data_IF_008999994635
#
_entry.id   IF_008999994635
#
_cell.length_a   1.000
_cell.length_b   1.000
_cell.length_c   1.000
_cell.angle_alpha   90.00
_cell.angle_beta   90.00
_cell.angle_gamma   90.00
#
_symmetry.space_group_name_H-M   'P 1'
#
loop_
_entity.id
_entity.type
_entity.pdbx_description
1 polymer ?
#
# COMPACT_ATOMS: atom_id res chain seq x y z
N UNK A 1 43.45 2.21 11.05
CA UNK A 1 43.89 1.62 11.80
C UNK A 1 43.20 0.13 11.75
N UNK A 2 43.18 -1.30 11.61
CA UNK A 2 45.35 -1.92 11.92
C UNK A 2 44.59 -3.11 10.85
N UNK A 3 45.57 -3.40 10.05
CA UNK A 3 46.03 -4.41 9.90
C UNK A 3 47.15 -5.26 10.23
N UNK A 4 47.23 -6.89 10.26
CA UNK A 4 48.40 -7.51 10.76
C UNK A 4 48.93 -8.17 9.63
N UNK A 5 50.55 -7.77 9.07
CA UNK A 5 51.22 -7.91 8.38
C UNK A 5 51.46 -9.80 8.74
N UNK A 6 51.94 -9.66 6.78
CA UNK A 6 52.81 -10.91 6.80
C UNK A 6 53.89 -11.42 7.29
N UNK A 7 54.00 -12.63 7.13
CA UNK A 7 55.47 -13.79 7.11
C UNK A 7 55.50 -14.57 6.06
N UNK A 8 56.94 -14.86 5.31
CA UNK A 8 56.84 -15.08 4.33
C UNK A 8 57.99 -16.60 4.10
N UNK A 9 58.17 -17.35 3.26
CA UNK A 9 58.00 -18.34 2.19
C UNK A 9 59.41 -19.23 2.37
N UNK A 10 58.83 -20.40 2.79
CA UNK A 10 59.70 -21.97 2.61
C UNK A 10 60.56 -22.55 1.29
N UNK A 11 62.10 -21.51 0.93
CA UNK A 11 63.20 -22.45 0.65
C UNK A 11 62.74 -23.55 -0.88
N UNK A 12 63.15 -23.44 -2.25
CA UNK A 12 63.80 -24.17 -3.27
C UNK A 12 64.77 -24.65 -2.81
N UNK A 13 64.86 -26.33 -2.51
CA UNK A 13 65.53 -26.93 -2.41
C UNK A 13 66.30 -27.75 -3.83
N UNK A 14 67.31 -27.48 -4.76
CA UNK A 14 67.68 -27.84 -5.69
C UNK A 14 68.64 -29.26 -5.00
N UNK A 15 68.74 -30.40 -5.07
CA UNK A 15 69.60 -31.31 -5.16
C UNK A 15 70.10 -31.70 -6.36
N UNK A 16 71.71 -31.67 -6.41
CA UNK A 16 73.08 -31.65 -7.22
C UNK A 16 72.61 -33.17 -7.94
N UNK A 17 72.39 -32.88 -9.39
CA UNK A 17 73.10 -34.40 -10.40
C UNK A 17 74.69 -34.38 -10.10
N UNK A 18 75.27 -35.63 -9.98
CA UNK A 18 76.58 -35.66 -9.57
C UNK A 18 76.92 -36.64 -10.65
N UNK A 19 77.64 -36.24 -11.53
CA UNK A 19 78.30 -36.88 -12.56
C UNK A 19 80.10 -37.21 -12.20
N UNK A 20 79.82 -38.83 -12.29
CA UNK A 20 81.11 -39.48 -12.41
C UNK A 20 81.92 -39.56 -13.43
N UNK A 21 82.94 -38.89 -13.67
CA UNK A 21 83.34 -39.42 -14.79
C UNK A 21 85.30 -38.73 -14.43
N UNK A 22 86.04 -39.63 -14.74
CA UNK A 22 88.02 -39.89 -14.30
C UNK A 22 87.71 -41.32 -13.67
N UNK A 23 88.85 -42.40 -14.33
CA UNK A 23 90.28 -41.89 -15.64
C UNK A 23 91.77 -41.39 -14.49
N UNK A 24 91.88 -41.94 -14.15
CA UNK A 24 93.43 -41.58 -13.49
C UNK A 24 94.39 -43.12 -13.36
N UNK A 25 95.18 -43.22 -14.23
CA UNK A 25 96.30 -44.27 -14.32
C UNK A 25 97.92 -43.47 -13.19
N UNK A 26 98.37 -44.52 -12.65
CA UNK A 26 100.05 -44.12 -12.24
C UNK A 26 100.38 -45.62 -11.73
N UNK A 27 101.45 -46.39 -12.63
CA UNK A 27 102.43 -45.98 -12.57
C UNK A 27 103.27 -46.14 -10.97
N UNK A 28 103.92 -48.01 -10.67
CA UNK A 28 105.33 -48.20 -11.11
C UNK A 28 106.57 -47.11 -10.31
N UNK A 29 106.60 -48.55 -9.43
CA UNK A 29 108.07 -48.82 -8.37
C UNK A 29 108.69 -50.18 -8.92
N UNK A 30 110.36 -50.39 -8.74
CA UNK A 30 110.80 -50.87 -9.17
C UNK A 30 111.99 -50.93 -7.82
N UNK A 31 112.32 -52.09 -7.04
CA UNK A 31 113.62 -52.57 -6.40
C UNK A 31 113.32 -54.12 -6.57
N UNK A 32 114.25 -55.08 -6.47
CA UNK A 32 115.77 -55.28 -7.61
C UNK A 32 116.27 -56.43 -5.54
N UNK A 33 116.78 -57.76 -6.62
CA UNK A 33 117.55 -58.51 -6.28
C UNK A 33 117.08 -59.58 -6.25
N UNK A 34 118.01 -60.72 -6.92
CA UNK A 34 119.06 -60.98 -7.23
C UNK A 34 119.36 -62.70 -7.25
N UNK A 35 120.23 -63.57 -8.54
CA UNK A 35 120.31 -64.49 -8.10
C UNK A 35 119.94 -65.82 -8.94
N UNK A 36 120.40 -66.00 -10.21
CA UNK A 36 120.18 -67.35 -10.72
C UNK A 36 119.44 -68.55 -10.43
N UNK A 37 118.83 -68.84 -12.04
CA UNK A 37 118.66 -70.36 -11.54
C UNK A 37 118.01 -71.45 -11.19
N UNK A 38 116.70 -71.56 -11.43
CA UNK A 38 116.28 -72.56 -11.75
C UNK A 38 114.19 -72.11 -12.67
N UNK A 39 114.70 -71.72 -14.01
CA UNK A 39 113.93 -71.98 -14.75
C UNK A 39 113.00 -73.38 -15.42
N UNK A 40 111.87 -73.07 -14.93
CA UNK A 40 111.17 -74.62 -16.15
C UNK A 40 109.73 -74.98 -14.85
N UNK A 41 109.85 -75.01 -14.11
CA UNK A 41 109.19 -75.33 -12.90
C UNK A 41 108.28 -74.44 -12.37
N UNK A 42 108.46 -72.90 -12.15
CA UNK A 42 107.66 -72.18 -11.33
C UNK A 42 106.52 -71.51 -11.99
N UNK A 43 106.49 -71.69 -13.58
CA UNK A 43 105.56 -70.74 -14.68
C UNK A 43 104.73 -71.67 -14.81
N UNK A 44 104.67 -72.84 -14.81
CA UNK A 44 103.62 -73.53 -15.30
C UNK A 44 102.34 -73.44 -13.84
N UNK A 45 102.88 -73.68 -13.01
CA UNK A 45 101.66 -72.98 -11.52
C UNK A 45 101.41 -71.47 -11.57
N UNK A 46 102.50 -70.51 -12.56
CA UNK A 46 101.89 -69.46 -12.47
C UNK A 46 100.96 -69.35 -13.46
N UNK A 47 101.21 -69.63 -14.30
CA UNK A 47 100.28 -69.92 -15.81
C UNK A 47 98.56 -70.62 -15.17
N UNK A 48 98.53 -71.44 -14.53
CA UNK A 48 97.37 -71.67 -13.99
C UNK A 48 96.83 -70.92 -13.36
N UNK A 49 97.43 -69.98 -12.34
CA UNK A 49 96.86 -68.89 -11.63
C UNK A 49 96.27 -67.80 -12.12
N UNK A 50 96.99 -67.21 -13.57
CA UNK A 50 96.86 -66.43 -14.31
C UNK A 50 95.55 -66.71 -14.90
N UNK A 51 95.26 -68.30 -15.56
CA UNK A 51 93.96 -68.75 -15.89
C UNK A 51 92.70 -68.64 -15.44
N UNK A 52 92.93 -69.09 -13.23
CA UNK A 52 91.88 -68.93 -12.25
C UNK A 52 91.64 -68.07 -12.73
N UNK A 53 92.52 -66.34 -12.47
CA UNK A 53 91.94 -65.16 -12.59
C UNK A 53 91.33 -64.48 -13.49
N UNK A 54 91.75 -64.96 -14.96
CA UNK A 54 90.93 -64.59 -16.05
C UNK A 54 89.38 -65.44 -16.25
N UNK A 55 89.45 -66.44 -15.64
CA UNK A 55 87.88 -66.76 -15.64
C UNK A 55 87.13 -66.59 -14.66
N UNK A 56 87.76 -66.02 -13.74
CA UNK A 56 87.67 -64.66 -12.60
C UNK A 56 86.42 -63.73 -12.69
N UNK A 57 87.78 -62.62 -13.67
CA UNK A 57 87.34 -61.77 -14.02
C UNK A 57 86.45 -61.72 -15.54
N UNK A 58 85.87 -63.24 -16.13
CA UNK A 58 85.57 -63.04 -17.03
C UNK A 58 83.70 -63.58 -16.77
N UNK A 59 83.65 -64.56 -15.49
CA UNK A 59 82.60 -64.50 -14.68
C UNK A 59 81.74 -63.31 -14.12
N UNK A 60 83.10 -62.45 -13.51
CA UNK A 60 82.66 -61.46 -12.94
C UNK A 60 82.15 -60.12 -14.36
N UNK A 61 82.64 -60.12 -15.46
CA UNK A 61 81.75 -59.19 -15.97
C UNK A 61 80.77 -60.06 -16.60
N UNK A 62 80.77 -61.77 -16.54
CA UNK A 62 79.44 -61.64 -17.23
C UNK A 62 78.10 -61.25 -16.57
N UNK A 63 78.76 -61.68 -14.81
CA UNK A 63 77.88 -61.14 -13.71
C UNK A 63 77.40 -59.70 -13.74
N UNK A 64 78.15 -58.97 -14.29
CA UNK A 64 78.25 -57.16 -14.28
C UNK A 64 77.02 -57.20 -15.66
N UNK A 65 77.71 -58.08 -16.53
CA UNK A 65 76.64 -58.21 -17.96
C UNK A 65 75.21 -58.40 -17.86
N UNK A 66 74.52 -59.10 -16.50
CA UNK A 66 73.37 -59.82 -16.51
C UNK A 66 72.92 -58.87 -15.63
N UNK A 67 73.75 -57.96 -14.85
CA UNK A 67 73.17 -57.05 -13.98
C UNK A 67 72.82 -55.70 -14.60
N UNK A 68 73.60 -55.45 -15.84
CA UNK A 68 73.45 -54.52 -16.14
C UNK A 68 72.44 -54.31 -17.03
N UNK A 69 71.73 -55.80 -18.09
CA UNK A 69 70.74 -55.83 -18.62
C UNK A 69 69.37 -55.83 -17.51
N UNK A 70 69.40 -56.11 -16.67
CA UNK A 70 68.27 -56.53 -15.76
C UNK A 70 68.07 -55.02 -15.39
N UNK A 71 68.82 -54.17 -14.72
CA UNK A 71 68.73 -52.71 -14.41
C UNK A 71 67.95 -51.84 -15.66
N UNK A 72 68.37 -52.38 -16.72
CA UNK A 72 67.91 -51.53 -18.30
C UNK A 72 66.71 -52.05 -17.92
N UNK A 73 66.08 -52.98 -18.13
CA UNK A 73 64.65 -53.79 -18.15
C UNK A 73 63.81 -53.53 -16.93
N UNK A 74 64.33 -52.86 -15.67
CA UNK A 74 63.85 -52.47 -14.49
C UNK A 74 63.51 -50.86 -14.64
N UNK A 75 64.31 -50.23 -15.58
CA UNK A 75 64.34 -48.90 -15.80
C UNK A 75 63.19 -48.57 -17.15
N UNK A 76 63.33 -49.41 -18.01
CA UNK A 76 62.33 -49.27 -18.87
C UNK A 76 60.76 -49.77 -18.56
N UNK A 77 60.79 -50.77 -18.00
CA UNK A 77 59.34 -50.61 -16.72
C UNK A 77 58.69 -49.45 -16.07
N UNK A 78 60.30 -48.75 -15.34
CA UNK A 78 59.81 -47.47 -14.34
C UNK A 78 59.25 -46.66 -15.40
N UNK A 79 59.97 -46.07 -16.44
CA UNK A 79 60.05 -45.23 -17.83
C UNK A 79 58.48 -45.62 -18.27
N UNK A 80 57.96 -46.25 -18.70
CA UNK A 80 56.51 -46.55 -19.13
C UNK A 80 55.58 -46.43 -18.27
N UNK A 81 55.94 -46.88 -16.65
CA UNK A 81 54.92 -46.62 -15.52
C UNK A 81 54.66 -45.17 -15.14
N UNK A 82 56.50 -44.53 -15.26
CA UNK A 82 55.88 -42.62 -15.21
C UNK A 82 55.33 -42.20 -16.21
N UNK A 83 55.48 -42.40 -17.45
CA UNK A 83 54.65 -41.87 -18.64
C UNK A 83 53.32 -41.99 -18.21
N UNK A 84 52.59 -43.38 -18.07
CA UNK A 84 51.02 -43.67 -17.61
C UNK A 84 50.30 -42.43 -16.27
N UNK A 85 51.77 -42.69 -15.48
CA UNK A 85 51.44 -41.38 -14.04
C UNK A 85 51.09 -39.89 -14.76
N UNK A 86 52.43 -39.68 -15.74
CA UNK A 86 52.32 -38.21 -16.01
C UNK A 86 50.97 -37.96 -17.20
N UNK A 87 50.73 -38.90 -18.00
CA UNK A 87 49.55 -38.74 -18.34
C UNK A 87 48.03 -38.91 -18.02
N UNK A 88 48.10 -39.32 -16.79
CA UNK A 88 46.78 -39.45 -16.18
C UNK A 88 47.01 -38.12 -15.05
N UNK A 89 47.87 -37.89 -14.70
CA UNK A 89 47.85 -36.12 -13.77
C UNK A 89 47.71 -35.37 -14.84
N UNK A 90 47.89 -35.52 -16.26
CA UNK A 90 47.72 -34.26 -17.43
C UNK A 90 46.62 -34.18 -17.56
N UNK A 91 45.81 -35.83 -17.93
CA UNK A 91 44.21 -36.02 -17.82
C UNK A 91 43.26 -35.19 -16.78
N UNK A 92 44.06 -35.61 -15.14
CA UNK A 92 42.60 -35.07 -14.63
C UNK A 92 42.98 -33.74 -14.38
N UNK A 93 43.88 -32.90 -14.57
CA UNK A 93 44.79 -31.17 -14.40
C UNK A 93 43.70 -30.99 -15.10
N UNK A 94 43.73 -31.04 -16.65
CA UNK A 94 42.79 -30.51 -17.82
C UNK A 94 41.04 -30.65 -17.17
N UNK A 95 41.03 -31.64 -16.51
CA UNK A 95 39.39 -31.87 -16.16
C UNK A 95 39.13 -30.72 -14.58
N UNK A 96 39.66 -30.60 -14.05
CA UNK A 96 39.95 -29.66 -12.50
C UNK A 96 39.76 -28.38 -13.54
N UNK A 97 40.51 -27.95 -14.43
CA UNK A 97 40.87 -26.55 -15.07
C UNK A 97 38.96 -26.20 -15.72
N UNK A 98 39.03 -27.59 -16.48
CA UNK A 98 37.65 -27.48 -17.05
C UNK A 98 36.07 -27.28 -15.98
N UNK A 99 36.45 -27.90 -14.97
CA UNK A 99 35.23 -27.63 -13.60
C UNK A 99 35.48 -26.40 -12.91
N UNK A 100 36.45 -26.01 -12.84
CA UNK A 100 36.93 -24.31 -12.45
C UNK A 100 36.30 -23.63 -13.47
N UNK A 101 36.71 -23.63 -14.66
CA UNK A 101 35.85 -22.52 -15.95
C UNK A 101 34.24 -22.33 -15.69
N UNK A 102 33.52 -24.06 -15.67
CA UNK A 102 32.68 -23.88 -15.61
C UNK A 102 31.62 -23.54 -13.85
N UNK A 103 32.21 -23.71 -12.87
CA UNK A 103 32.26 -22.85 -11.60
C UNK A 103 32.37 -21.27 -11.68
N UNK A 104 32.86 -20.78 -12.54
CA UNK A 104 33.67 -19.34 -12.70
C UNK A 104 32.06 -18.75 -13.51
N UNK A 105 32.01 -19.74 -14.54
CA UNK A 105 31.10 -19.17 -15.46
C UNK A 105 29.52 -19.20 -14.88
N UNK A 106 29.32 -19.98 -13.89
CA UNK A 106 27.73 -20.34 -13.17
C UNK A 106 28.09 -18.94 -12.38
N UNK A 107 29.11 -18.80 -11.68
CA UNK A 107 29.02 -17.54 -10.95
C UNK A 107 28.59 -16.15 -11.23
N UNK A 108 28.97 -16.04 -12.34
CA UNK A 108 29.41 -14.70 -13.47
C UNK A 108 27.52 -14.81 -13.58
N UNK A 109 27.15 -16.04 -14.06
CA UNK A 109 25.48 -16.21 -14.23
C UNK A 109 24.41 -15.90 -13.17
N UNK A 110 25.05 -16.19 -12.21
CA UNK A 110 24.41 -16.25 -10.87
C UNK A 110 24.50 -14.25 -10.23
N UNK A 111 25.70 -13.77 -10.39
CA UNK A 111 26.37 -12.40 -10.41
C UNK A 111 25.37 -11.35 -11.15
N UNK A 112 24.78 -11.86 -12.19
CA UNK A 112 24.03 -10.96 -13.07
C UNK A 112 22.53 -11.47 -12.52
N UNK A 113 22.27 -12.45 -11.91
CA UNK A 113 20.51 -12.09 -11.94
C UNK A 113 20.09 -11.50 -10.93
N UNK A 114 21.65 -11.40 -9.44
CA UNK A 114 21.43 -11.02 -8.61
C UNK A 114 21.30 -9.41 -9.16
N UNK A 115 22.22 -8.60 -9.57
CA UNK A 115 22.25 -7.39 -10.03
C UNK A 115 20.71 -6.98 -10.82
N UNK A 116 20.25 -7.76 -11.77
CA UNK A 116 18.69 -7.76 -12.09
C UNK A 116 18.10 -7.54 -11.52
N UNK A 117 17.82 -8.72 -10.55
CA UNK A 117 16.72 -8.32 -9.02
C UNK A 117 17.11 -7.25 -8.54
N UNK A 118 18.31 -6.70 -8.11
CA UNK A 118 18.66 -5.54 -7.20
C UNK A 118 17.44 -4.43 -7.98
N UNK A 119 17.77 -4.26 -9.37
CA UNK A 119 18.02 -3.11 -10.33
C UNK A 119 15.82 -3.34 -10.42
N UNK A 120 15.01 -4.89 -10.38
CA UNK A 120 13.99 -4.36 -10.28
C UNK A 120 13.22 -3.64 -8.77
N UNK A 121 14.33 -4.20 -7.92
CA UNK A 121 14.05 -3.87 -6.19
C UNK A 121 14.06 -2.40 -6.03
N UNK A 122 14.59 -2.21 -6.45
CA UNK A 122 15.34 -0.52 -6.65
C UNK A 122 14.28 0.77 -7.12
N UNK A 123 13.55 -0.57 -8.75
CA UNK A 123 12.40 0.35 -8.99
C UNK A 123 10.97 0.38 -8.45
N UNK A 124 11.17 -0.84 -7.90
CA UNK A 124 9.54 -1.17 -7.43
C UNK A 124 9.75 -0.43 -6.12
N UNK A 125 11.13 0.23 -5.42
CA UNK A 125 11.03 0.64 -3.95
C UNK A 125 10.94 2.31 -4.41
N UNK A 126 11.10 2.73 -5.53
CA UNK A 126 11.11 3.72 -6.10
C UNK A 126 9.34 3.91 -6.34
N UNK A 127 8.61 3.38 -7.19
CA UNK A 127 7.47 3.38 -7.30
C UNK A 127 6.58 3.22 -6.03
N UNK A 128 6.71 2.38 -5.16
CA UNK A 128 6.02 2.39 -3.50
C UNK A 128 6.56 3.73 -2.97
N UNK A 129 7.65 4.27 -3.20
CA UNK A 129 7.75 5.90 -2.44
C UNK A 129 6.74 6.70 -3.22
N UNK A 130 6.51 6.40 -4.46
CA UNK A 130 5.92 7.38 -5.38
C UNK A 130 4.17 7.62 -5.21
N UNK A 131 4.05 6.22 -5.34
CA UNK A 131 2.42 6.00 -4.70
C UNK A 131 2.25 6.25 -3.60
N UNK A 132 2.90 6.21 -2.72
CA UNK A 132 3.11 6.45 -1.17
C UNK A 132 2.79 8.29 -0.89
N UNK A 133 3.48 9.06 -1.75
CA UNK A 133 3.86 10.46 -1.94
C UNK A 133 2.33 10.88 -2.32
N UNK A 134 1.95 10.34 -3.57
CA UNK A 134 0.91 10.82 -3.73
C UNK A 134 -0.66 10.20 -3.37
N UNK A 135 -0.62 9.35 -2.57
CA UNK A 135 -1.68 9.06 -1.69
C UNK A 135 -1.53 10.04 -0.51
N UNK A 136 -0.47 9.98 0.21
CA UNK A 136 -0.37 11.00 1.43
C UNK A 136 -0.88 12.56 0.55
N UNK A 137 -0.64 12.75 -0.44
CA UNK A 137 -0.99 14.18 -0.68
C UNK A 137 -2.44 14.59 -1.02
N UNK A 138 -3.24 13.26 -1.50
CA UNK A 138 -4.66 13.27 -1.63
C UNK A 138 -5.15 12.91 -0.23
N UNK A 139 -4.24 12.45 0.67
CA UNK A 139 -5.46 12.16 2.44
C UNK A 139 -5.09 13.81 2.99
N UNK A 140 -4.61 14.38 2.60
CA UNK A 140 -3.99 15.62 3.14
C UNK A 140 -4.89 16.81 2.21
N UNK A 141 -5.21 16.59 1.12
CA UNK A 141 -6.23 17.41 0.22
C UNK A 141 -7.43 16.80 0.75
N UNK A 142 -7.95 15.81 1.31
CA UNK A 142 -9.45 15.48 1.23
C UNK A 142 -9.30 15.98 2.75
N UNK A 143 -8.40 15.93 3.76
CA UNK A 143 -8.47 16.57 5.11
C UNK A 143 -8.53 17.75 5.25
N UNK A 144 -8.04 18.96 4.23
CA UNK A 144 -8.37 20.16 4.48
C UNK A 144 -10.06 20.52 3.49
N UNK A 145 -10.47 19.38 2.74
CA UNK A 145 -11.30 19.47 2.41
C UNK A 145 -12.64 19.38 2.79
N UNK A 146 -12.35 18.10 3.53
CA UNK A 146 -13.04 17.59 5.34
C UNK A 146 -13.25 18.54 5.85
N UNK A 147 -11.90 19.23 6.68
CA UNK A 147 -12.16 20.05 7.58
C UNK A 147 -12.79 21.14 7.16
N UNK A 148 -12.77 21.71 5.91
CA UNK A 148 -13.61 23.08 5.23
C UNK A 148 -15.24 22.51 5.24
N UNK A 149 -15.33 21.19 4.92
CA UNK A 149 -17.06 20.79 5.00
C UNK A 149 -17.36 19.54 6.32
N UNK A 150 -16.82 20.10 7.84
CA UNK A 150 -17.18 19.85 8.82
C UNK A 150 -18.55 20.34 9.48
N UNK A 151 -19.85 19.93 8.95
CA UNK A 151 -20.94 19.75 9.36
C UNK A 151 -21.21 18.78 10.04
N UNK A 152 -20.88 18.73 11.40
CA UNK A 152 -21.63 17.54 12.42
C UNK A 152 -22.73 18.46 12.74
N UNK A 153 -23.67 17.56 11.72
CA UNK A 153 -25.52 18.32 12.05
C UNK A 153 -26.28 17.04 12.30
N UNK A 154 -27.00 16.86 13.16
CA UNK A 154 -28.12 15.78 12.98
C UNK A 154 -28.98 16.32 12.06
N UNK A 155 -29.52 14.99 11.38
CA UNK A 155 -30.54 15.67 10.33
C UNK A 155 -31.55 15.74 10.84
N UNK A 156 -32.13 16.72 10.68
CA UNK A 156 -33.18 17.33 10.74
C UNK A 156 -34.71 15.98 10.75
N UNK A 157 -34.81 15.85 12.15
CA UNK A 157 -36.19 14.56 11.89
C UNK A 157 -37.37 15.47 10.80
N UNK A 158 -38.11 14.51 9.99
CA UNK A 158 -39.14 15.13 9.25
C UNK A 158 -40.05 13.89 8.93
N UNK A 159 -41.18 14.18 9.04
CA UNK A 159 -42.52 13.58 8.49
C UNK A 159 -42.30 13.76 7.03
N UNK A 160 -42.55 12.24 6.91
CA UNK A 160 -42.59 11.54 5.31
C UNK A 160 -43.77 10.98 5.15
N UNK A 161 -44.72 11.37 3.75
CA UNK A 161 -45.69 11.33 3.56
C UNK A 161 -45.77 9.65 2.33
N UNK A 162 -46.89 8.26 2.64
CA UNK A 162 -46.67 7.28 1.95
C UNK A 162 -47.31 8.21 0.41
N UNK A 163 -46.75 7.95 -0.32
CA UNK A 163 -46.96 8.26 -1.40
C UNK A 163 -47.44 6.72 -2.75
N UNK A 164 -46.64 5.98 -2.54
CA UNK A 164 -47.11 4.56 -3.64
C UNK A 164 -46.97 3.64 -3.01
N UNK A 165 -47.24 2.17 -2.86
CA UNK A 165 -46.82 0.65 -3.08
C UNK A 165 -46.85 -0.06 -3.89
N UNK A 166 -45.40 -0.28 -4.32
CA UNK A 166 -45.36 -0.98 -5.69
C UNK A 166 -45.13 -2.38 -5.45
N UNK A 167 -45.93 -3.80 -5.58
CA UNK A 167 -45.91 -4.83 -5.23
C UNK A 167 -44.89 -5.58 -5.97
N UNK A 168 -43.71 -5.84 -5.73
CA UNK A 168 -42.94 -6.84 -6.65
C UNK A 168 -43.32 -8.04 -6.36
N UNK A 169 -43.46 -8.89 -7.97
CA UNK A 169 -43.56 -9.87 -7.85
C UNK A 169 -42.19 -11.37 -7.38
N UNK A 170 -42.78 -12.00 -6.94
CA UNK A 170 -41.78 -13.43 -5.91
C UNK A 170 -41.02 -13.98 -6.83
N UNK A 171 -40.91 -13.76 -8.36
CA UNK A 171 -39.94 -14.84 -9.24
C UNK A 171 -38.62 -14.45 -9.39
N UNK A 172 -38.27 -12.86 -8.84
CA UNK A 172 -36.62 -12.13 -8.73
C UNK A 172 -35.57 -12.53 -6.92
N UNK A 173 -36.14 -13.14 -6.53
CA UNK A 173 -35.85 -13.07 -5.03
C UNK A 173 -34.90 -14.33 -4.26
N UNK A 174 -33.87 -14.90 -5.19
CA UNK A 174 -33.14 -16.05 -4.10
C UNK A 174 -32.00 -15.49 -3.14
N UNK A 175 -32.30 -13.52 -3.65
CA UNK A 175 -31.14 -12.79 -2.42
C UNK A 175 -32.58 -11.83 -1.40
N UNK A 176 -32.41 -12.09 0.11
CA UNK A 176 -33.05 -11.82 0.76
C UNK A 176 -33.37 -9.94 0.75
N UNK A 177 -33.73 -8.86 -0.33
CA UNK A 177 -33.74 -8.00 -0.87
C UNK A 177 -35.25 -7.66 -0.79
N UNK A 178 -36.09 -8.58 -1.06
CA UNK A 178 -37.89 -8.16 -1.14
C UNK A 178 -38.10 -7.97 0.46
N UNK A 179 -37.45 -8.15 1.52
CA UNK A 179 -37.67 -7.79 2.84
C UNK A 179 -36.98 -6.69 3.56
N UNK A 180 -36.49 -5.78 2.34
CA UNK A 180 -36.11 -4.51 2.98
C UNK A 180 -36.67 -3.41 2.39
N UNK A 181 -36.86 -2.24 3.43
CA UNK A 181 -37.57 -1.17 2.59
C UNK A 181 -36.67 0.14 2.31
N UNK A 182 -36.19 0.23 0.99
CA UNK A 182 -35.26 1.01 0.39
C UNK A 182 -36.16 2.84 0.38
N UNK A 183 -35.28 3.49 1.41
CA UNK A 183 -35.76 5.04 1.85
C UNK A 183 -34.32 5.16 0.53
N UNK A 184 -35.01 6.31 -0.13
CA UNK A 184 -33.59 7.17 -0.93
C UNK A 184 -34.57 8.88 -0.67
N UNK A 185 -33.11 9.53 0.28
CA UNK A 185 -33.49 10.84 0.45
C UNK A 185 -32.37 11.92 -0.09
N UNK A 186 -33.05 12.67 -1.08
CA UNK A 186 -31.88 13.89 -1.75
C UNK A 186 -31.80 14.98 -0.49
N UNK A 187 -30.27 15.26 -0.56
CA UNK A 187 -29.91 16.17 0.90
C UNK A 187 -29.67 17.73 0.18
N UNK A 188 -30.19 18.98 -0.19
CA UNK A 188 -29.48 19.77 -0.49
C UNK A 188 -29.19 20.70 0.66
N UNK A 189 -27.62 20.90 1.19
CA UNK A 189 -27.18 21.97 2.21
C UNK A 189 -27.48 23.00 1.46
N UNK A 190 -28.01 23.84 2.46
CA UNK A 190 -28.26 25.70 2.34
C UNK A 190 -26.68 25.96 2.36
N UNK A 191 -26.59 27.12 1.66
CA UNK A 191 -25.06 27.69 1.77
C UNK A 191 -25.41 28.72 2.06
N UNK A 192 -24.39 29.19 3.52
CA UNK A 192 -24.85 30.23 4.20
C UNK A 192 -23.68 31.36 3.53
N UNK A 193 -24.10 32.31 3.25
CA UNK A 193 -23.29 33.94 3.42
C UNK A 193 -23.28 34.76 3.72
N UNK A 194 -22.31 35.27 3.81
CA UNK A 194 -22.28 36.42 5.17
C UNK A 194 -22.55 37.52 4.51
N UNK A 195 -23.60 38.59 5.14
CA UNK A 195 -23.52 40.05 4.60
C UNK A 195 -23.55 40.73 5.69
N UNK A 196 -22.47 42.20 5.29
CA UNK A 196 -21.84 42.63 6.31
C UNK A 196 -22.58 43.95 6.17
N UNK A 197 -22.05 44.85 7.18
CA UNK A 197 -22.85 46.27 7.08
C UNK A 197 -22.35 46.82 6.30
N UNK A 198 -23.06 48.16 5.70
CA UNK A 198 -22.75 48.76 4.25
C UNK A 198 -23.45 47.62 2.81
N UNK A 199 -23.50 46.76 3.18
CA UNK A 199 -24.09 45.96 1.87
C UNK A 199 -25.23 45.92 2.10
N UNK A 200 -26.28 45.61 0.93
CA UNK A 200 -27.43 44.97 0.97
C UNK A 200 -27.35 43.85 -0.44
N UNK A 201 -27.83 42.64 -0.13
CA UNK A 201 -28.25 41.57 -1.13
C UNK A 201 -29.68 41.79 -1.82
N UNK A 202 -29.93 41.54 -3.07
CA UNK A 202 -31.01 42.02 -4.00
C UNK A 202 -31.08 40.52 -4.76
N UNK A 203 -32.13 40.36 -4.54
CA UNK A 203 -32.75 38.74 -5.90
C UNK A 203 -33.69 39.03 -6.26
N UNK A 204 -33.65 38.95 -7.67
CA UNK A 204 -34.51 39.36 -8.88
C UNK A 204 -35.55 38.00 -9.78
N UNK A 205 -36.47 38.24 -9.79
CA UNK A 205 -37.41 37.23 -10.56
C UNK A 205 -36.54 36.37 -11.77
N UNK A 206 -35.76 37.54 -12.72
CA UNK A 206 -35.08 37.09 -13.51
C UNK A 206 -33.53 37.11 -13.73
N UNK A 207 -33.05 36.05 -13.94
CA UNK A 207 -31.51 35.79 -14.55
C UNK A 207 -30.77 37.40 -15.33
N UNK A 208 -31.69 37.49 -16.38
CA UNK A 208 -31.26 38.77 -17.30
C UNK A 208 -30.98 40.32 -16.51
N UNK A 209 -32.04 39.98 -15.50
CA UNK A 209 -31.78 41.70 -14.47
C UNK A 209 -30.94 41.77 -13.79
N UNK A 210 -30.22 40.70 -13.26
CA UNK A 210 -29.05 40.62 -12.46
C UNK A 210 -28.01 40.85 -13.22
N UNK A 211 -27.70 39.79 -14.56
CA UNK A 211 -26.92 40.44 -15.55
C UNK A 211 -26.94 41.97 -16.05
N UNK A 212 -27.39 42.14 -16.26
CA UNK A 212 -28.12 43.99 -16.68
C UNK A 212 -27.27 44.70 -16.17
N UNK A 213 -27.37 44.59 -14.41
CA UNK A 213 -27.23 45.42 -13.30
C UNK A 213 -25.82 45.30 -13.09
N UNK A 214 -25.21 44.24 -13.17
CA UNK A 214 -23.81 43.79 -13.01
C UNK A 214 -23.32 44.28 -14.08
N UNK A 215 -23.36 43.92 -15.67
CA UNK A 215 -23.03 45.13 -16.76
C UNK A 215 -22.77 46.57 -16.24
N UNK A 216 -23.58 47.69 -15.38
CA UNK A 216 -23.48 49.24 -15.28
C UNK A 216 -22.29 48.63 -14.46
N UNK A 217 -22.49 48.11 -13.41
CA UNK A 217 -21.57 48.01 -11.83
C UNK A 217 -21.79 48.80 -11.18
N UNK A 218 -21.86 50.38 -11.42
CA UNK A 218 -21.65 51.47 -10.48
C UNK A 218 -23.59 52.16 -10.41
N UNK A 219 -24.20 52.29 -9.47
CA UNK A 219 -25.71 53.06 -9.37
C UNK A 219 -25.76 53.58 -8.61
N UNK A 220 -26.36 54.76 -8.96
CA UNK A 220 -26.64 56.04 -7.74
C UNK A 220 -27.62 56.23 -6.96
N UNK A 221 -28.57 56.34 -5.98
CA UNK A 221 -29.38 56.53 -4.92
C UNK A 221 -29.56 57.53 -4.77
N UNK A 222 -30.38 58.71 -4.62
CA UNK A 222 -31.02 59.52 -3.45
C UNK A 222 -31.74 59.10 -2.36
N UNK A 223 -31.10 59.36 -1.14
CA UNK A 223 -31.84 59.15 -0.23
C UNK A 223 -31.92 60.71 0.55
N UNK A 224 -32.93 60.99 1.30
CA UNK A 224 -33.19 61.86 1.67
C UNK A 224 -32.98 63.40 1.18
N UNK A 225 -32.12 64.01 -0.21
CA UNK A 225 -31.26 64.83 -0.57
C UNK A 225 -30.12 64.61 -0.81
N UNK A 226 -29.56 63.05 -0.51
CA UNK A 226 -27.99 62.63 -0.22
C UNK A 226 -27.79 62.05 -1.82
N UNK A 227 -26.91 61.72 -2.28
CA UNK A 227 -26.70 60.73 -2.88
C UNK A 227 -25.61 59.91 -2.62
N UNK A 228 -26.35 58.63 -2.38
CA UNK A 228 -25.19 57.23 -2.10
C UNK A 228 -24.82 56.74 -3.24
N UNK A 229 -23.59 56.47 -3.68
CA UNK A 229 -23.19 55.93 -4.48
C UNK A 229 -22.94 54.13 -4.44
N UNK A 230 -23.67 53.44 -5.03
CA UNK A 230 -23.36 51.83 -4.85
C UNK A 230 -22.79 50.93 -6.28
N UNK A 231 -22.21 49.73 -5.76
CA UNK A 231 -21.18 49.12 -6.65
C UNK A 231 -21.88 47.89 -6.71
N UNK A 232 -22.52 47.34 -7.38
CA UNK A 232 -23.24 46.33 -7.97
C UNK A 232 -22.01 45.06 -8.05
N UNK A 233 -21.97 43.84 -7.50
CA UNK A 233 -20.82 42.83 -7.51
C UNK A 233 -21.50 41.51 -7.55
N UNK A 234 -21.54 40.34 -8.35
CA UNK A 234 -21.82 39.20 -8.16
C UNK A 234 -21.68 38.56 -6.72
N UNK A 235 -22.22 37.88 -6.54
CA UNK A 235 -22.48 37.29 -5.01
C UNK A 235 -21.58 35.92 -5.34
N UNK A 236 -20.37 35.15 -4.45
CA UNK A 236 -19.35 34.14 -4.67
C UNK A 236 -20.09 33.41 -4.14
N UNK A 237 -20.50 32.47 -4.12
CA UNK A 237 -21.09 31.22 -2.82
C UNK A 237 -20.05 30.42 -2.53
N UNK A 238 -20.08 30.17 -1.30
CA UNK A 238 -19.39 28.97 -1.03
C UNK A 238 -19.36 27.57 -0.99
N UNK A 239 -19.03 26.74 -1.30
CA UNK A 239 -19.08 25.31 -1.74
C UNK A 239 -20.13 25.11 -1.35
N UNK A 240 -21.04 24.60 -2.28
CA UNK A 240 -22.63 23.71 -1.68
C UNK A 240 -22.52 22.24 -2.09
N UNK A 241 -22.97 21.23 -0.76
CA UNK A 241 -22.86 20.02 -1.13
C UNK A 241 -24.76 19.76 -1.06
N UNK A 242 -24.50 18.33 -2.02
CA UNK A 242 -26.00 17.56 -2.36
C UNK A 242 -25.63 16.24 -2.72
N UNK A 243 -26.54 15.89 -2.05
CA UNK A 243 -25.82 13.95 -1.74
C UNK A 243 -27.45 13.02 -1.52
N UNK A 244 -27.21 11.97 -1.91
CA UNK A 244 -28.69 11.06 -1.71
C UNK A 244 -27.86 10.19 -0.64
N UNK A 245 -29.00 10.18 0.66
CA UNK A 245 -28.90 9.13 1.50
C UNK A 245 -30.07 7.66 0.96
N UNK A 246 -29.27 6.61 1.33
CA UNK A 246 -29.86 5.70 0.73
C UNK A 246 -29.73 4.38 2.09
N UNK A 247 -30.96 4.35 2.45
CA UNK A 247 -31.01 3.43 3.70
C UNK A 247 -32.36 2.58 3.39
N UNK A 248 -31.69 1.64 3.92
CA UNK A 248 -32.83 0.08 3.48
C UNK A 248 -32.64 -0.41 5.45
N UNK A 249 -34.11 -0.43 5.42
CA UNK A 249 -34.24 -0.76 6.51
C UNK A 249 -34.76 -2.41 7.06
N UNK A 250 -34.10 -2.97 7.51
CA UNK A 250 -34.65 -4.85 7.55
C UNK A 250 -35.49 -4.98 8.06
N UNK A 251 -36.63 -5.53 7.45
CA UNK A 251 -37.59 -6.42 8.10
C UNK A 251 -37.18 -7.85 9.10
N UNK A 252 -36.31 -8.11 9.11
CA UNK A 252 -35.50 -9.36 9.69
C UNK A 252 -34.50 -8.93 10.43
N UNK A 253 -34.30 -8.17 10.64
CA UNK A 253 -32.93 -7.92 11.81
C UNK A 253 -33.21 -6.83 12.27
N UNK A 254 -32.74 -6.54 13.44
CA UNK A 254 -33.13 -6.07 14.66
C UNK A 254 -31.20 -5.97 15.13
N UNK A 255 -30.80 -4.57 15.60
CA UNK A 255 -29.75 -4.14 16.60
C UNK A 255 -30.19 -4.00 17.86
N UNK A 256 -29.43 -5.03 18.67
CA UNK A 256 -29.88 -4.79 20.20
C UNK A 256 -28.33 -3.86 20.80
N UNK A 257 -28.20 -2.66 21.57
CA UNK A 257 -27.11 -2.35 22.27
C UNK A 257 -27.16 -2.45 23.52
N UNK A 258 -26.51 -1.77 24.41
CA UNK A 258 -25.97 -1.81 26.13
C UNK A 258 -25.84 -3.19 26.28
N UNK A 259 -25.46 -4.03 25.88
CA UNK A 259 -25.30 -5.18 25.84
C UNK A 259 -24.27 -5.66 27.25
N UNK A 260 -24.38 -6.48 28.31
CA UNK A 260 -23.89 -6.57 29.47
C UNK A 260 -22.04 -7.37 29.13
N UNK A 261 -21.72 -6.19 30.04
CA UNK A 261 -20.48 -7.44 29.41
C UNK A 261 -18.97 -8.52 29.81
N UNK A 262 -19.80 -8.71 31.01
CA UNK A 262 -19.30 -9.47 32.15
C UNK A 262 -19.73 -11.19 31.96
N UNK A 263 -20.53 -11.38 30.65
CA UNK A 263 -20.94 -12.68 29.88
C UNK A 263 -19.98 -12.94 28.84
N UNK A 264 -19.81 -13.98 29.01
CA UNK A 264 -18.47 -14.92 27.88
C UNK A 264 -19.40 -14.36 26.75
N UNK A 265 -18.81 -14.55 25.14
CA UNK A 265 -19.67 -13.85 24.16
C UNK A 265 -20.49 -15.33 23.50
N UNK A 266 -20.11 -16.46 23.61
CA UNK A 266 -20.93 -17.67 23.08
C UNK A 266 -22.21 -17.77 24.32
N UNK A 267 -21.81 -17.71 25.63
CA UNK A 267 -23.33 -17.17 26.70
C UNK A 267 -24.39 -16.51 26.25
N UNK A 268 -23.27 -15.01 25.55
CA UNK A 268 -24.49 -14.15 25.47
C UNK A 268 -25.14 -13.85 24.51
N UNK A 269 -24.25 -14.80 23.09
CA UNK A 269 -25.54 -15.31 21.93
C UNK A 269 -26.86 -16.34 22.29
N UNK A 270 -26.45 -17.41 23.07
CA UNK A 270 -27.52 -17.87 23.67
C UNK A 270 -28.42 -17.44 23.71
N UNK A 271 -27.68 -16.82 25.02
CA UNK A 271 -29.13 -16.04 25.99
C UNK A 271 -30.43 -15.38 24.89
N UNK A 272 -29.33 -14.00 24.03
CA UNK A 272 -29.94 -13.18 23.14
C UNK A 272 -31.20 -14.08 22.15
N UNK A 273 -30.57 -15.26 21.63
CA UNK A 273 -31.24 -16.16 20.45
C UNK A 273 -32.76 -16.32 21.37
N UNK A 274 -32.10 -16.84 22.66
CA UNK A 274 -33.72 -17.64 23.70
C UNK A 274 -34.65 -16.28 24.09
N UNK A 275 -33.91 -15.00 24.55
CA UNK A 275 -34.37 -14.32 24.57
C UNK A 275 -35.65 -13.72 23.63
N UNK A 276 -34.84 -13.18 22.45
CA UNK A 276 -35.49 -12.79 21.41
C UNK A 276 -35.94 -13.83 20.72
N UNK A 277 -36.42 -15.57 20.92
CA UNK A 277 -37.09 -16.13 20.06
C UNK A 277 -38.15 -16.41 20.70
N UNK A 278 -38.86 -15.85 21.45
CA UNK A 278 -39.83 -15.66 22.56
C UNK A 278 -40.64 -14.35 22.17
N UNK A 279 -42.42 -15.37 21.61
CA UNK A 279 -42.74 -14.48 21.00
C UNK A 279 -43.38 -13.13 21.83
N UNK A 280 -43.80 -13.60 23.42
CA UNK A 280 -44.09 -13.34 24.26
C UNK A 280 -43.38 -11.07 24.62
N UNK A 281 -42.33 -11.24 23.58
CA UNK A 281 -41.71 -10.20 23.82
C UNK A 281 -41.81 -9.38 22.50
N UNK A 282 -42.34 -10.14 21.46
CA UNK A 282 -42.31 -9.56 20.02
C UNK A 282 -41.69 -10.31 18.97
N UNK A 283 -40.76 -11.40 19.76
CA UNK A 283 -39.92 -12.14 18.66
C UNK A 283 -40.36 -13.10 18.05
N UNK A 284 -39.85 -13.90 17.32
CA UNK A 284 -39.84 -14.97 16.60
C UNK A 284 -38.42 -15.83 16.62
N UNK A 285 -38.49 -16.73 15.66
CA UNK A 285 -37.64 -17.66 14.81
C UNK A 285 -36.25 -16.92 15.09
N UNK A 286 -35.86 -17.15 15.08
CA UNK A 286 -34.17 -16.80 15.23
C UNK A 286 -33.49 -17.43 14.15
N UNK A 287 -32.86 -16.71 13.22
CA UNK A 287 -32.15 -17.48 12.33
C UNK A 287 -30.50 -17.45 12.28
N UNK A 288 -29.86 -16.19 13.00
CA UNK A 288 -28.44 -15.36 13.44
C UNK A 288 -28.68 -14.84 14.92
N UNK A 289 -27.38 -14.79 15.31
CA UNK A 289 -27.06 -13.54 15.88
C UNK A 289 -25.28 -13.32 16.02
N UNK A 290 -25.39 -12.07 15.60
CA UNK A 290 -24.17 -11.67 15.17
C UNK A 290 -23.50 -10.67 16.64
N UNK A 291 -22.65 -10.85 17.65
CA UNK A 291 -22.44 -10.46 18.33
C UNK A 291 -20.43 -9.73 18.29
N UNK A 292 -20.86 -7.92 18.46
CA UNK A 292 -19.80 -7.14 18.41
C UNK A 292 -19.31 -6.72 19.89
N UNK A 293 -18.47 -7.45 20.58
CA UNK A 293 -17.60 -6.58 21.91
C UNK A 293 -17.64 -5.32 21.53
N UNK A 294 -16.72 -5.17 20.67
CA UNK A 294 -15.97 -3.48 20.55
C UNK A 294 -17.27 -2.26 21.20
N UNK A 295 -18.25 -3.10 20.25
CA UNK A 295 -19.56 -1.91 20.10
C UNK A 295 -20.88 -2.49 21.35
N UNK A 296 -20.54 -3.45 21.91
CA UNK A 296 -21.42 -4.41 22.95
C UNK A 296 -22.91 -4.12 22.52
N UNK A 297 -23.12 -4.55 21.54
CA UNK A 297 -24.16 -4.15 20.24
C UNK A 297 -24.18 -5.93 19.45
N UNK A 298 -25.48 -6.44 19.29
CA UNK A 298 -25.77 -7.46 18.47
C UNK A 298 -26.47 -7.40 17.65
N UNK A 299 -26.46 -8.05 16.38
CA UNK A 299 -27.40 -7.96 15.08
C UNK A 299 -28.01 -9.39 15.04
N UNK A 300 -29.48 -9.26 15.92
CA UNK A 300 -30.11 -10.62 15.58
C UNK A 300 -30.91 -10.43 14.08
N UNK A 301 -30.87 -11.48 13.48
CA UNK A 301 -31.68 -12.23 12.34
C UNK A 301 -32.28 -13.19 12.57
N UNK A 302 -34.34 -12.80 12.13
CA UNK A 302 -35.16 -13.71 12.52
C UNK A 302 -35.56 -14.56 10.93
N UNK A 303 -36.00 -15.36 11.19
CA UNK A 303 -36.29 -16.33 9.62
C UNK A 303 -37.48 -15.81 9.09
N UNK A 304 -38.75 -15.07 10.00
CA UNK A 304 -39.45 -14.18 9.98
C UNK A 304 -39.78 -12.75 9.32
N UNK A 305 -40.25 -12.55 8.59
CA UNK A 305 -40.49 -11.12 8.53
C UNK A 305 -41.64 -10.67 9.36
N UNK A 306 -41.60 -9.36 10.24
CA UNK A 306 -42.10 -8.75 11.22
C UNK A 306 -42.04 -8.68 12.32
N UNK A 307 -41.31 -9.69 13.22
CA UNK A 307 -40.65 -9.94 13.79
C UNK A 307 -39.60 -8.54 14.61
N UNK A 308 -38.63 -7.95 13.34
CA UNK A 308 -38.37 -6.69 13.65
C UNK A 308 -39.21 -5.72 14.05
N UNK A 309 -40.39 -5.36 13.55
CA UNK A 309 -41.20 -4.54 13.45
C UNK A 309 -41.94 -4.56 14.34
N UNK A 310 -42.26 -5.54 15.08
CA UNK A 310 -42.88 -6.21 16.53
C UNK A 310 -41.81 -4.85 17.37
N UNK A 311 -40.67 -5.73 17.11
CA UNK A 311 -39.44 -5.19 18.68
C UNK A 311 -39.38 -3.64 18.19
N UNK A 312 -39.56 -2.92 17.21
CA UNK A 312 -39.52 -1.33 16.76
C UNK A 312 -40.29 -0.80 17.58
N UNK A 313 -41.33 -1.60 18.18
CA UNK A 313 -42.28 -0.81 18.88
C UNK A 313 -41.72 0.06 20.38
N UNK A 314 -41.23 -0.96 20.75
CA UNK A 314 -40.33 -0.45 22.11
C UNK A 314 -38.95 -0.53 22.21
N UNK A 315 -38.58 0.40 22.42
CA UNK A 315 -36.85 0.67 22.47
C UNK A 315 -36.35 0.57 23.84
N UNK A 316 -36.82 -0.39 24.57
CA UNK A 316 -36.61 -0.82 25.83
C UNK A 316 -36.66 -2.02 26.61
N UNK A 317 -35.84 -3.00 26.55
CA UNK A 317 -36.29 -4.46 27.04
C UNK A 317 -35.39 -4.98 28.28
N UNK A 318 -36.16 -5.44 29.18
CA UNK A 318 -35.75 -5.88 29.83
C UNK A 318 -34.81 -7.21 30.08
N UNK A 319 -33.63 -7.13 30.05
CA UNK A 319 -32.71 -8.92 29.57
C UNK A 319 -32.23 -9.03 31.13
N UNK A 320 -32.52 -9.98 31.09
CA UNK A 320 -31.89 -11.13 32.44
C UNK A 320 -30.89 -12.15 32.35
N UNK A 321 -29.65 -11.76 33.33
CA UNK A 321 -28.66 -12.69 32.99
C UNK A 321 -28.44 -12.92 34.34
N UNK A 322 -27.63 -13.98 33.95
CA UNK A 322 -26.88 -14.62 35.55
C UNK A 322 -26.66 -13.99 36.74
N UNK A 323 -26.30 -12.57 36.51
CA UNK A 323 -25.66 -11.59 37.19
C UNK A 323 -26.58 -10.42 37.88
N UNK A 324 -27.59 -10.42 37.20
CA UNK A 324 -28.41 -9.49 36.99
C UNK A 324 -29.77 -9.29 36.28
N UNK A 325 -30.61 -7.96 36.18
CA UNK A 325 -31.31 -7.39 35.18
C UNK A 325 -30.91 -6.26 34.69
N UNK A 326 -30.96 -6.12 33.36
CA UNK A 326 -30.02 -4.97 32.55
C UNK A 326 -31.21 -4.62 31.31
N UNK A 327 -31.75 -3.20 31.11
CA UNK A 327 -32.13 -2.42 30.15
C UNK A 327 -31.48 -2.98 28.83
N UNK A 328 -31.67 -3.56 27.27
CA UNK A 328 -31.54 -3.53 26.38
C UNK A 328 -32.04 -2.59 25.54
N UNK A 329 -31.41 -2.12 24.67
CA UNK A 329 -32.28 -0.98 23.48
C UNK A 329 -32.01 -1.39 21.98
N UNK A 330 -33.48 -1.84 22.07
CA UNK A 330 -33.59 -2.55 20.39
C UNK A 330 -33.97 -1.50 19.57
N UNK A 331 -33.63 -1.73 18.39
CA UNK A 331 -33.98 -0.79 16.86
C UNK A 331 -33.40 -1.23 15.73
N UNK A 332 -34.60 -0.82 14.90
CA UNK A 332 -34.11 -1.64 13.83
C UNK A 332 -32.80 -1.53 12.63
N UNK A 333 -32.58 -2.84 12.19
CA UNK A 333 -31.21 -2.40 11.50
C UNK A 333 -31.30 -1.93 10.79
N UNK A 334 -30.50 -1.14 10.76
CA UNK A 334 -30.46 0.55 9.32
C UNK A 334 -29.06 0.16 8.75
N UNK A 335 -29.14 -0.10 7.27
CA UNK A 335 -27.80 0.08 6.30
C UNK A 335 -27.96 1.61 5.78
N UNK A 336 -27.35 2.63 5.58
CA UNK A 336 -26.95 3.86 5.49
C UNK A 336 -25.75 4.00 4.59
N UNK A 337 -26.25 4.23 2.92
CA UNK A 337 -24.66 4.25 2.25
C UNK A 337 -25.50 5.86 1.55
N UNK A 338 -24.27 6.88 1.91
CA UNK A 338 -24.43 8.28 1.17
C UNK A 338 -23.74 7.83 -0.57
N UNK A 339 -25.16 8.29 -0.97
CA UNK A 339 -24.07 8.58 -2.60
C UNK A 339 -24.57 9.61 -3.05
N UNK A 340 -23.72 9.63 -4.36
CA UNK A 340 -24.25 10.88 -5.47
C UNK A 340 -23.87 12.19 -5.17
N UNK A 341 -22.44 12.22 -4.12
CA UNK A 341 -22.07 13.42 -3.50
C UNK A 341 -21.73 14.33 -4.70
N UNK A 342 -22.60 15.66 -4.68
CA UNK A 342 -21.78 16.65 -5.49
C UNK A 342 -21.86 17.81 -5.00
N UNK A 343 -20.67 18.26 -5.35
CA UNK A 343 -20.19 19.68 -4.44
C UNK A 343 -20.56 20.61 -5.93
N UNK A 344 -20.95 22.04 -5.56
CA UNK A 344 -21.55 22.77 -6.22
C UNK A 344 -20.77 24.28 -5.61
N UNK A 345 -19.81 25.06 -6.62
CA UNK A 345 -19.68 26.42 -6.13
C UNK A 345 -19.55 27.31 -7.78
N UNK A 346 -20.22 28.33 -6.98
CA UNK A 346 -21.11 29.24 -8.31
C UNK A 346 -20.87 30.65 -7.83
N UNK A 347 -21.45 31.46 -8.93
CA UNK A 347 -22.02 32.97 -8.78
C UNK A 347 -23.63 32.71 -8.97
N UNK A 348 -24.07 33.44 -8.10
CA UNK A 348 -25.59 33.52 -7.91
C UNK A 348 -25.81 34.22 -9.07
N UNK A 349 -26.70 33.39 -10.08
CA UNK A 349 -27.41 33.84 -11.22
C UNK A 349 -27.97 35.18 -11.33
N UNK A 350 -29.31 34.95 -10.23
CA UNK A 350 -30.60 36.01 -10.25
C UNK A 350 -29.84 37.05 -8.79
N UNK A 351 -29.05 36.79 -7.88
CA UNK A 351 -28.49 37.41 -6.64
C UNK A 351 -27.33 38.53 -6.62
N UNK A 352 -27.58 39.75 -6.28
CA UNK A 352 -26.35 40.57 -6.76
C UNK A 352 -26.57 40.98 -5.24
N UNK A 353 -24.56 41.43 -4.91
CA UNK A 353 -24.54 42.22 -3.71
C UNK A 353 -24.10 43.79 -4.14
N UNK A 354 -24.71 44.38 -3.42
CA UNK A 354 -24.75 45.96 -3.28
C UNK A 354 -23.68 46.34 -2.49
N UNK A 355 -22.72 47.26 -2.81
CA UNK A 355 -21.61 47.47 -1.84
C UNK A 355 -21.35 48.80 -1.74
N UNK A 356 -20.65 49.59 -0.82
CA UNK A 356 -20.13 51.06 -0.99
C UNK A 356 -21.28 51.62 -0.66
N UNK A 357 -22.21 51.25 0.11
CA UNK A 357 -23.85 52.15 0.70
C UNK A 357 -23.16 52.92 1.96
N UNK A 358 -23.08 54.28 1.50
CA UNK A 358 -22.27 54.97 2.70
C UNK A 358 -24.04 55.67 3.52
N UNK A 359 -24.40 55.04 3.90
CA UNK A 359 -25.92 55.87 4.83
C UNK A 359 -25.75 55.50 6.14
N UNK A 360 -26.59 56.41 7.01
CA UNK A 360 -26.87 56.73 8.27
C UNK A 360 -27.16 55.42 9.05
N UNK A 361 -27.10 55.15 10.08
CA UNK A 361 -27.48 54.00 10.85
C UNK A 361 -28.95 54.03 11.10
N UNK A 362 -29.95 54.72 11.30
CA UNK A 362 -31.11 54.70 11.57
C UNK A 362 -32.24 55.20 10.17
N UNK A 363 -31.57 54.70 9.13
CA UNK A 363 -32.52 54.57 7.65
C UNK A 363 -33.03 53.49 7.35
N UNK A 364 -31.78 52.39 7.67
CA UNK A 364 -32.23 51.12 6.67
C UNK A 364 -33.59 50.54 6.33
N UNK A 365 -34.40 50.68 6.75
CA UNK A 365 -35.89 50.15 5.94
C UNK A 365 -35.75 51.79 4.75
N UNK A 366 -35.46 52.58 5.15
CA UNK A 366 -35.71 53.85 4.23
C UNK A 366 -34.47 53.58 2.77
N UNK A 367 -33.75 53.28 3.25
CA UNK A 367 -32.54 52.58 2.06
C UNK A 367 -33.06 51.33 1.86
N UNK A 368 -33.20 50.53 2.09
CA UNK A 368 -34.10 49.88 1.53
C UNK A 368 -34.71 49.46 0.32
N UNK A 369 -36.12 50.47 0.90
CA UNK A 369 -37.00 50.86 -0.24
C UNK A 369 -36.33 51.83 -1.53
N UNK A 370 -35.68 52.40 -1.03
CA UNK A 370 -35.31 53.55 -1.92
C UNK A 370 -34.09 52.59 -3.00
N UNK A 371 -33.19 51.48 -2.49
CA UNK A 371 -32.42 50.20 -3.57
C UNK A 371 -33.77 49.66 -4.52
N UNK A 372 -34.80 49.16 -3.74
CA UNK A 372 -35.77 47.84 -4.14
C UNK A 372 -36.64 49.16 -5.56
N UNK A 373 -36.97 50.06 -5.63
CA UNK A 373 -37.36 51.47 -6.22
C UNK A 373 -36.25 51.81 -7.51
N UNK A 374 -35.05 52.14 -7.66
CA UNK A 374 -34.26 52.27 -7.68
C UNK A 374 -34.02 51.09 -8.94
N UNK A 375 -34.00 49.35 -8.32
CA UNK A 375 -34.00 48.28 -9.22
C UNK A 375 -35.03 47.76 -9.91
N UNK A 376 -36.25 48.16 -9.51
CA UNK A 376 -37.51 48.19 -10.00
C UNK A 376 -37.72 49.06 -11.64
N UNK A 377 -36.34 49.73 -11.92
CA UNK A 377 -36.73 50.90 -13.17
C UNK A 377 -36.06 49.74 -14.31
N UNK A 378 -37.08 49.99 -15.43
CA UNK A 378 -36.23 49.24 -16.65
C UNK A 378 -34.53 50.10 -17.19
N UNK A 379 -34.85 51.87 -16.50
CA UNK A 379 -34.28 52.65 -17.13
C UNK A 379 -32.82 52.25 -16.81
N UNK A 380 -32.87 51.88 -15.26
CA UNK A 380 -31.09 51.52 -14.69
C UNK A 380 -31.03 50.04 -15.11
N UNK A 381 -31.75 49.35 -15.32
CA UNK A 381 -31.68 47.77 -15.78
C UNK A 381 -32.04 46.57 -15.43
N UNK A 382 -33.19 47.40 -14.61
CA UNK A 382 -33.78 46.65 -13.35
C UNK A 382 -34.68 45.89 -13.94
N UNK A 383 -35.64 45.35 -12.79
CA UNK A 383 -36.80 44.33 -13.21
C UNK A 383 -37.36 44.16 -11.79
N UNK A 384 -38.47 42.93 -11.74
CA UNK A 384 -38.77 42.31 -10.71
C UNK A 384 -37.91 42.04 -9.65
N UNK A 385 -38.62 42.52 -8.40
CA UNK A 385 -37.03 42.33 -7.04
C UNK A 385 -38.08 41.40 -6.40
N UNK A 386 -37.21 40.08 -6.36
CA UNK A 386 -38.26 38.73 -5.38
C UNK A 386 -37.81 39.16 -3.97
N UNK A 387 -36.25 39.74 -4.02
CA UNK A 387 -36.05 39.79 -2.06
C UNK A 387 -34.98 41.04 -2.30
N UNK A 388 -35.06 41.71 -1.05
CA UNK A 388 -33.90 42.50 -1.18
C UNK A 388 -33.66 42.32 0.55
N UNK A 389 -32.40 42.52 1.14
CA UNK A 389 -32.10 43.17 2.48
C UNK A 389 -30.91 43.96 2.89
N UNK A 390 -31.35 45.12 3.05
CA UNK A 390 -29.95 45.81 3.14
C UNK A 390 -29.67 45.87 4.82
N UNK A 391 -28.48 45.78 5.33
CA UNK A 391 -27.54 45.53 6.50
C UNK A 391 -26.66 47.38 7.01
N UNK A 392 -27.51 47.94 7.58
CA UNK A 392 -26.65 49.19 8.36
C UNK A 392 -25.41 49.03 8.66
N UNK A 393 -25.07 48.59 10.05
CA UNK A 393 -23.96 47.54 10.85
C UNK A 393 -24.40 46.55 11.20
N UNK A 394 -22.91 45.63 11.47
CA UNK A 394 -23.03 44.45 12.06
C UNK A 394 -22.62 43.33 11.06
N UNK A 395 -23.07 42.12 11.11
CA UNK A 395 -23.21 40.90 10.66
C UNK A 395 -24.08 40.14 10.36
N UNK A 396 -25.28 39.49 9.14
CA UNK A 396 -26.41 38.88 9.37
C UNK A 396 -25.46 37.37 8.35
N UNK A 397 -26.34 36.18 8.56
CA UNK A 397 -26.09 35.36 7.46
C UNK A 397 -27.36 35.15 7.18
N UNK A 398 -27.51 35.16 5.16
CA UNK A 398 -28.44 34.27 4.66
C UNK A 398 -27.82 33.03 3.71
N UNK A 399 -29.24 32.83 3.51
CA UNK A 399 -28.97 31.14 3.25
C UNK A 399 -29.65 30.76 1.51
N UNK A 400 -28.44 30.24 0.91
CA UNK A 400 -29.19 30.35 -0.51
C UNK A 400 -29.57 28.96 -0.87
N UNK A 401 -30.21 28.62 -1.36
CA UNK A 401 -30.66 27.29 -2.36
C UNK A 401 -30.65 27.32 -3.47
N UNK A 402 -30.80 25.76 -4.05
CA UNK A 402 -30.98 25.52 -5.59
C UNK A 402 -32.60 26.06 -6.14
N UNK A 403 -32.28 26.69 -7.35
CA UNK A 403 -33.30 27.30 -7.80
C UNK A 403 -34.53 25.98 -8.43
N UNK A 404 -35.07 25.54 -7.28
CA UNK A 404 -35.85 24.31 -7.83
C UNK A 404 -37.59 24.83 -8.55
N UNK A 405 -37.92 24.13 -9.93
CA UNK A 405 -39.23 24.65 -10.14
C UNK A 405 -40.31 23.54 -9.46
N UNK A 406 -39.91 23.17 -8.23
CA UNK A 406 -40.93 22.31 -7.87
C UNK A 406 -41.55 23.51 -7.06
N UNK A 407 -43.12 23.91 -6.98
CA UNK A 407 -43.81 24.67 -6.52
C UNK A 407 -43.67 24.15 -4.74
N UNK A 408 -42.91 25.34 -4.07
CA UNK A 408 -43.06 25.13 -2.48
C UNK A 408 -44.63 25.13 -1.73
N UNK A 409 -45.47 24.59 -2.59
CA UNK A 409 -46.90 24.20 -1.94
C UNK A 409 -46.77 22.63 -0.96
N UNK A 410 -46.29 22.43 -0.30
CA UNK A 410 -46.79 21.70 0.87
C UNK A 410 -46.70 22.12 2.11
N UNK A 411 -47.07 23.29 3.12
CA UNK A 411 -46.92 22.72 4.07
C UNK A 411 -47.58 22.43 4.73
#
# INVERSE_FOLDING_TARGET
MDMPRAAPPYSNSKQKVGCFRGVGALEKERSATGGGLQQIKHSSTSMEKLKMELAHWQEQCRRAEDEKTNLLLRKLDADDLKKEAVEKVTRLMSKEKEKDNEKVKLKECYERKIDEINRKNAEIKKEIQKLGNELEAKYSAYEEMSQELKFEKELPEKEVKFTHLEIIKEEDTENNAAFNIDCRFLVTAKIPFTLHGGQALVTFEEEEVAKNILKKQRHTINVDSDRVDLKAVPVTLSPGLKFEIHAKISQKKINVSHLPGDIPEESLRDKLELYFYKSKVGGGEVDDVKYDKQTRSAVITFLETGAADRLAKCTAYPFYTSTGCCEVKVSRCLETNLQRLQTYSGISRRTILLTDIRAGPDDEESIQDMIEIHFQKPSNGGGEVERIRYLSKGRKVAYFEEDSDIPQNIA
#
